data_IF_004576608881
#
_entry.id   IF_004576608881
#
_cell.length_a   1.000
_cell.length_b   1.000
_cell.length_c   1.000
_cell.angle_alpha   90.00
_cell.angle_beta   90.00
_cell.angle_gamma   90.00
#
_symmetry.space_group_name_H-M   'P 1'
#
loop_
_entity.id
_entity.type
_entity.pdbx_description
1 polymer ?
#
# COMPACT_ATOMS: atom_id res chain seq x y z
N UNK A 1 7.64 31.16 19.67
CA UNK A 1 7.64 29.48 18.84
C UNK A 1 8.88 30.28 18.16
N UNK A 2 9.10 31.31 16.90
CA UNK A 2 10.54 31.22 16.09
C UNK A 2 11.41 31.11 17.28
N UNK A 3 11.86 31.71 18.41
CA UNK A 3 13.15 31.51 18.99
C UNK A 3 13.38 29.93 19.46
N UNK A 4 12.24 29.40 20.08
CA UNK A 4 12.46 28.03 20.39
C UNK A 4 13.36 26.99 19.33
N UNK A 5 12.21 27.33 18.39
CA UNK A 5 12.67 26.25 17.10
C UNK A 5 14.18 27.19 16.71
N UNK A 6 14.63 27.74 16.51
CA UNK A 6 15.82 28.36 16.54
C UNK A 6 16.71 27.11 17.29
N UNK A 7 16.63 27.56 18.67
CA UNK A 7 17.25 26.65 19.77
C UNK A 7 17.32 25.63 19.34
N UNK A 8 16.44 24.61 19.45
CA UNK A 8 16.36 23.11 19.20
C UNK A 8 16.83 23.32 17.65
N UNK A 9 16.61 23.79 16.67
CA UNK A 9 18.10 23.78 15.33
C UNK A 9 19.06 23.64 16.02
N UNK A 10 19.57 24.59 16.68
CA UNK A 10 20.64 24.38 17.35
C UNK A 10 21.12 23.18 17.96
N UNK A 11 20.73 22.90 19.04
CA UNK A 11 21.01 21.62 19.79
C UNK A 11 21.19 20.46 18.59
N UNK A 12 20.30 20.46 17.77
CA UNK A 12 20.01 19.30 16.77
C UNK A 12 21.39 19.41 16.11
N UNK A 13 21.80 20.47 15.94
CA UNK A 13 23.07 20.68 14.91
C UNK A 13 24.16 20.40 15.34
N UNK A 14 24.36 21.01 16.90
CA UNK A 14 25.43 20.51 17.81
C UNK A 14 25.56 19.15 18.14
N UNK A 15 24.51 18.86 18.60
CA UNK A 15 24.42 16.84 18.51
C UNK A 15 24.87 16.02 17.63
N UNK A 16 24.30 16.38 16.88
CA UNK A 16 24.64 15.06 15.29
C UNK A 16 25.90 15.93 15.00
N UNK A 17 26.66 16.66 15.45
CA UNK A 17 28.36 17.23 15.14
C UNK A 17 28.79 16.28 15.88
N UNK A 18 28.61 15.82 17.50
CA UNK A 18 29.24 15.65 17.98
C UNK A 18 29.61 13.87 17.96
N UNK A 19 27.76 13.18 17.72
CA UNK A 19 27.76 11.80 17.29
C UNK A 19 28.74 11.35 15.75
N UNK A 20 28.69 12.60 14.81
CA UNK A 20 29.46 12.04 13.86
C UNK A 20 31.00 11.17 13.52
N UNK A 21 31.85 12.08 14.85
CA UNK A 21 33.11 11.30 15.36
C UNK A 21 33.27 9.60 15.49
N UNK A 22 31.65 9.16 15.85
CA UNK A 22 31.17 7.35 16.61
C UNK A 22 30.66 7.16 15.28
N UNK A 23 29.68 7.28 14.75
CA UNK A 23 28.99 6.90 13.23
C UNK A 23 29.96 7.01 11.98
N UNK A 24 30.77 8.13 11.49
CA UNK A 24 31.91 7.81 10.62
C UNK A 24 32.56 6.57 10.13
N UNK A 25 33.02 6.06 11.23
CA UNK A 25 33.70 5.17 11.58
C UNK A 25 33.45 3.70 10.98
N UNK A 26 31.58 3.48 11.66
CA UNK A 26 30.75 1.84 11.65
C UNK A 26 30.23 2.75 10.13
N UNK A 27 30.44 3.28 9.75
CA UNK A 27 29.59 3.82 7.93
C UNK A 27 31.13 3.32 7.25
N UNK A 28 31.78 3.91 7.51
CA UNK A 28 32.93 3.89 6.61
C UNK A 28 33.93 2.47 6.72
N UNK A 29 33.38 1.39 7.94
CA UNK A 29 33.43 -0.29 7.71
C UNK A 29 32.57 -1.08 7.44
N UNK A 30 31.18 -0.36 7.50
CA UNK A 30 30.57 -1.01 6.05
C UNK A 30 30.89 -1.03 4.82
N UNK A 31 30.73 0.43 4.57
CA UNK A 31 31.01 1.52 3.00
C UNK A 31 32.60 0.28 2.70
N UNK A 32 33.25 0.02 3.11
CA UNK A 32 34.34 -0.72 2.73
C UNK A 32 34.54 -2.52 2.80
N UNK A 33 33.50 -2.97 3.59
CA UNK A 33 33.11 -4.19 3.30
C UNK A 33 31.87 -4.92 3.10
N UNK A 34 31.39 -4.03 2.63
CA UNK A 34 29.94 -4.30 1.87
C UNK A 34 29.86 -3.47 0.96
N UNK A 35 30.41 -3.69 -0.44
CA UNK A 35 30.37 -3.46 -1.56
C UNK A 35 28.61 -3.28 -2.39
N UNK A 36 28.04 -4.17 -1.63
CA UNK A 36 26.44 -4.05 -2.34
C UNK A 36 25.88 -2.86 -1.56
N UNK A 37 26.49 -2.45 -0.29
CA UNK A 37 25.78 -1.63 0.31
C UNK A 37 26.27 0.67 -0.25
N UNK A 38 26.97 0.29 -0.49
CA UNK A 38 27.98 1.42 -1.52
C UNK A 38 26.78 1.94 -1.65
N UNK A 39 26.04 2.13 -3.02
CA UNK A 39 24.90 2.88 -3.69
C UNK A 39 24.24 3.43 -2.54
N UNK A 40 23.42 2.41 -2.05
CA UNK A 40 22.68 3.01 -0.79
C UNK A 40 22.97 4.43 0.53
N UNK A 41 24.46 4.00 0.77
CA UNK A 41 25.29 5.09 1.76
C UNK A 41 25.18 6.30 0.51
N UNK A 42 25.43 6.12 -0.49
CA UNK A 42 25.92 7.04 -1.01
C UNK A 42 24.99 8.01 -1.20
N UNK A 43 23.40 7.25 -1.80
CA UNK A 43 22.24 8.28 -1.69
C UNK A 43 21.98 8.78 -0.31
N UNK A 44 21.60 8.01 0.69
CA UNK A 44 21.91 8.56 1.80
C UNK A 44 22.76 9.51 2.52
N UNK A 45 23.97 9.77 1.79
CA UNK A 45 24.90 11.07 1.96
C UNK A 45 24.55 12.23 1.19
N UNK A 46 23.38 12.14 0.44
CA UNK A 46 22.91 13.16 -1.15
C UNK A 46 23.65 13.33 -1.85
N UNK A 47 24.55 12.21 -2.37
CA UNK A 47 25.64 11.87 -3.47
C UNK A 47 24.72 11.16 -4.24
N UNK A 48 24.88 11.68 -5.66
CA UNK A 48 24.42 10.57 -6.67
C UNK A 48 23.16 10.79 -7.60
N UNK A 49 21.96 11.69 -6.85
CA UNK A 49 21.13 11.88 -7.30
C UNK A 49 20.98 13.24 -8.74
N UNK A 50 20.46 13.07 -9.38
CA UNK A 50 20.07 14.09 -10.68
C UNK A 50 19.28 14.76 -10.28
N UNK A 51 19.38 16.07 -10.61
CA UNK A 51 18.64 17.31 -10.83
C UNK A 51 17.05 16.87 -10.88
N UNK A 52 16.19 17.60 -10.82
CA UNK A 52 14.93 17.06 -10.95
C UNK A 52 14.80 17.20 -12.59
N UNK A 53 14.48 16.14 -13.35
CA UNK A 53 14.31 16.26 -14.53
C UNK A 53 12.72 16.48 -15.01
N UNK A 54 11.97 15.79 -13.99
CA UNK A 54 10.64 16.00 -14.69
C UNK A 54 10.28 17.32 -14.63
N UNK A 55 10.15 17.84 -15.76
CA UNK A 55 9.62 18.77 -16.49
C UNK A 55 7.80 18.97 -16.56
N UNK A 56 6.90 19.63 -16.00
CA UNK A 56 5.72 19.76 -16.52
C UNK A 56 5.10 19.79 -17.54
N UNK A 57 4.17 19.01 -18.08
CA UNK A 57 4.36 19.38 -19.91
C UNK A 57 3.54 20.67 -20.47
N UNK A 58 3.43 21.48 -19.43
CA UNK A 58 2.95 22.96 -19.07
C UNK A 58 3.40 24.20 -18.91
N UNK A 59 3.49 25.24 -19.72
CA UNK A 59 4.39 26.83 -19.38
C UNK A 59 4.01 27.23 -18.43
N UNK A 60 4.09 26.43 -16.99
CA UNK A 60 3.97 27.34 -15.52
C UNK A 60 4.80 26.82 -15.00
N UNK A 61 5.97 27.78 -14.93
CA UNK A 61 7.25 27.57 -14.15
C UNK A 61 6.74 28.02 -12.76
N UNK A 62 6.12 27.18 -12.07
CA UNK A 62 5.76 27.51 -10.45
C UNK A 62 7.45 27.36 -9.70
N UNK A 63 7.98 28.29 -8.86
CA UNK A 63 8.61 28.54 -8.72
C UNK A 63 9.68 27.71 -7.61
N UNK A 64 10.41 26.53 -8.23
CA UNK A 64 11.09 25.52 -6.95
C UNK A 64 10.24 24.01 -6.98
N UNK A 65 10.68 23.20 -6.41
CA UNK A 65 10.28 21.71 -6.52
C UNK A 65 9.45 21.61 -5.61
N UNK A 66 8.62 20.47 -5.36
CA UNK A 66 8.15 20.07 -4.31
C UNK A 66 8.47 18.36 -3.84
N UNK A 67 9.47 18.17 -2.87
CA UNK A 67 9.61 16.73 -2.49
C UNK A 67 8.85 16.13 -2.13
N UNK A 68 8.22 15.04 -2.93
CA UNK A 68 7.55 14.16 -2.11
C UNK A 68 8.16 12.86 -1.81
N UNK A 69 7.81 12.57 -0.13
CA UNK A 69 8.89 11.32 0.72
C UNK A 69 7.72 10.42 0.33
N UNK A 70 7.75 8.98 0.68
CA UNK A 70 7.68 7.79 1.33
C UNK A 70 8.22 7.09 1.95
N UNK A 71 7.92 6.28 2.91
CA UNK A 71 8.91 5.36 3.58
C UNK A 71 8.98 3.82 2.92
N UNK A 72 8.10 3.08 2.65
CA UNK A 72 7.94 1.67 2.20
C UNK A 72 7.24 1.65 0.29
N UNK A 73 7.91 0.20 0.21
CA UNK A 73 6.67 -0.25 -1.19
C UNK A 73 5.28 0.05 -0.78
N UNK A 74 4.81 -0.18 0.03
CA UNK A 74 3.21 0.29 0.39
C UNK A 74 3.19 1.34 0.01
N UNK A 75 3.35 2.34 0.56
CA UNK A 75 3.06 3.60 0.84
C UNK A 75 3.53 4.22 -1.09
N UNK A 76 4.29 3.50 -1.31
CA UNK A 76 5.11 4.01 -3.12
C UNK A 76 3.60 3.77 -3.90
N UNK A 77 3.28 2.64 -3.63
CA UNK A 77 1.59 2.11 -4.48
C UNK A 77 0.83 3.10 -3.90
N UNK A 78 0.58 3.10 -3.00
CA UNK A 78 -0.70 3.90 -1.79
C UNK A 78 -0.69 5.35 -2.64
N UNK A 79 0.79 6.56 -2.76
CA UNK A 79 1.06 7.41 -3.40
C UNK A 79 0.94 7.48 -4.75
N UNK A 80 0.99 6.38 -5.65
CA UNK A 80 1.13 6.58 -7.28
C UNK A 80 0.06 7.78 -7.62
N UNK A 81 -1.05 7.05 -7.21
CA UNK A 81 -2.29 8.15 -7.77
C UNK A 81 -1.84 9.37 -7.49
N UNK A 82 -1.79 10.12 -5.97
CA UNK A 82 -1.62 11.51 -5.47
C UNK A 82 -0.03 12.11 -6.98
N UNK A 83 1.02 11.57 -6.84
CA UNK A 83 2.11 11.48 -7.02
C UNK A 83 1.68 12.11 -8.92
N UNK A 84 1.05 10.84 -9.41
CA UNK A 84 0.83 11.69 -10.79
C UNK A 84 0.32 12.64 -11.01
N UNK A 85 -1.13 12.99 -10.26
CA UNK A 85 -2.10 13.74 -10.29
C UNK A 85 -0.99 15.47 -9.89
N UNK A 86 -0.13 15.07 -9.26
CA UNK A 86 0.84 16.18 -9.04
C UNK A 86 1.69 16.54 -9.60
N UNK A 87 2.25 15.39 -10.41
CA UNK A 87 3.36 15.52 -11.45
C UNK A 87 3.01 16.22 -12.86
N UNK A 88 1.62 16.32 -12.85
CA UNK A 88 0.77 17.29 -14.39
C UNK A 88 1.54 18.76 -14.31
N UNK A 89 1.48 19.24 -13.02
CA UNK A 89 1.57 20.56 -12.61
C UNK A 89 2.70 21.14 -12.26
N UNK A 90 3.38 20.40 -10.85
CA UNK A 90 4.10 20.81 -10.72
C UNK A 90 5.71 19.55 -10.85
N UNK A 91 6.15 20.41 -10.59
CA UNK A 91 8.64 19.77 -10.31
C UNK A 91 8.61 18.80 -8.98
N UNK A 92 8.25 17.53 -9.63
CA UNK A 92 8.37 16.41 -8.08
C UNK A 92 10.04 15.78 -8.07
N UNK A 93 10.70 15.71 -6.92
CA UNK A 93 11.75 15.11 -6.64
C UNK A 93 11.23 14.16 -5.65
N UNK A 94 11.18 12.63 -6.01
CA UNK A 94 10.44 12.20 -5.12
C UNK A 94 11.91 11.10 -4.36
N UNK A 95 11.64 10.96 -3.66
CA UNK A 95 12.42 10.14 -2.03
C UNK A 95 11.57 8.82 -1.47
N UNK A 96 12.42 7.77 -1.16
CA UNK A 96 11.93 6.56 -0.37
C UNK A 96 12.97 6.54 1.10
N UNK A 97 12.40 5.72 2.35
CA UNK A 97 13.52 5.50 2.94
C UNK A 97 13.90 4.26 2.81
N UNK A 98 13.37 2.95 2.39
CA UNK A 98 13.76 1.80 1.63
C UNK A 98 13.87 1.50 0.26
N UNK A 99 14.50 0.68 0.06
CA UNK A 99 15.41 0.17 -1.57
C UNK A 99 13.86 0.09 -2.04
N UNK A 100 13.21 -0.98 -1.62
CA UNK A 100 11.85 -1.48 -2.34
C UNK A 100 10.83 -0.28 -2.75
N UNK A 101 10.86 0.81 -1.78
CA UNK A 101 9.90 1.94 -1.98
C UNK A 101 9.77 2.79 -3.18
N UNK A 102 12.18 3.32 -3.32
CA UNK A 102 12.68 3.42 -4.50
C UNK A 102 12.40 2.76 -5.47
N UNK A 103 13.00 1.50 -5.53
CA UNK A 103 12.50 1.25 -6.98
C UNK A 103 11.28 1.20 -7.50
N UNK A 104 10.38 1.04 -6.94
CA UNK A 104 8.54 1.07 -6.90
C UNK A 104 8.41 2.18 -7.91
N UNK A 105 9.00 3.57 -7.34
CA UNK A 105 8.98 5.32 -7.13
C UNK A 105 9.35 5.14 -9.02
N UNK A 106 10.53 4.25 -9.06
CA UNK A 106 11.70 4.16 -9.81
C UNK A 106 10.80 3.65 -11.37
N UNK A 107 10.15 2.69 -11.19
CA UNK A 107 9.60 1.79 -12.04
C UNK A 107 8.35 2.63 -12.42
N UNK A 108 7.57 3.31 -11.54
CA UNK A 108 6.42 4.17 -11.65
C UNK A 108 6.69 5.29 -12.54
N UNK A 109 7.56 5.99 -11.99
CA UNK A 109 7.90 7.35 -12.36
C UNK A 109 9.57 7.73 -12.86
N UNK A 110 9.68 6.48 -14.25
CA UNK A 110 10.97 6.79 -14.77
C UNK A 110 11.62 8.10 -15.36
N UNK A 111 10.97 8.85 -15.12
CA UNK A 111 10.61 10.27 -16.16
C UNK A 111 11.41 11.40 -14.60
N UNK A 112 10.99 11.04 -13.61
CA UNK A 112 11.44 11.61 -12.46
C UNK A 112 12.63 11.37 -11.80
N UNK A 113 13.41 12.43 -10.90
CA UNK A 113 14.68 12.37 -9.82
C UNK A 113 13.89 11.56 -8.83
N UNK A 114 14.26 10.12 -8.52
CA UNK A 114 13.95 9.09 -7.76
C UNK A 114 15.26 8.59 -6.82
N UNK A 115 15.01 9.07 -5.47
CA UNK A 115 16.26 8.57 -4.79
C UNK A 115 15.62 8.32 -3.22
N UNK A 116 17.20 7.38 -2.27
CA UNK A 116 16.85 7.13 -0.99
C UNK A 116 16.88 9.00 0.04
N UNK A 117 15.87 9.19 0.59
CA UNK A 117 15.92 9.86 1.17
C UNK A 117 17.38 10.16 2.54
N UNK A 118 17.79 11.39 2.35
CA UNK A 118 18.97 11.71 3.34
C UNK A 118 19.02 10.95 4.68
N UNK A 119 20.40 10.75 5.40
CA UNK A 119 19.85 10.43 6.72
C UNK A 119 19.76 11.80 7.57
N UNK A 120 18.59 11.82 8.47
CA UNK A 120 18.68 12.53 9.47
C UNK A 120 19.28 13.31 9.98
N UNK A 121 20.39 14.65 9.30
CA UNK A 121 21.15 15.20 9.71
C UNK A 121 20.76 16.36 9.06
N UNK A 122 21.27 17.45 9.76
CA UNK A 122 20.95 18.92 8.96
C UNK A 122 22.40 19.13 8.49
N UNK A 123 22.84 18.75 8.91
CA UNK A 123 24.33 18.94 7.37
C UNK A 123 24.11 18.24 6.17
N UNK A 124 23.41 17.28 6.16
CA UNK A 124 22.82 16.76 4.78
C UNK A 124 21.71 17.19 4.27
N UNK A 125 20.65 17.95 4.98
CA UNK A 125 19.42 18.15 4.80
C UNK A 125 19.29 19.38 4.10
N UNK A 126 19.99 20.16 4.61
CA UNK A 126 20.61 21.95 4.02
C UNK A 126 20.82 22.25 2.69
N UNK A 127 22.05 20.97 2.51
CA UNK A 127 22.81 21.03 0.68
C UNK A 127 21.25 19.99 -0.17
N UNK A 128 20.53 18.85 0.37
CA UNK A 128 19.80 18.79 -0.04
C UNK A 128 18.74 19.33 -0.33
N UNK A 129 17.91 20.14 0.18
CA UNK A 129 17.26 21.45 -0.03
C UNK A 129 17.53 21.76 -1.62
N UNK A 130 18.59 22.24 -1.23
CA UNK A 130 19.11 23.95 -1.67
C UNK A 130 19.03 23.66 -2.81
N UNK A 131 20.35 22.39 -2.94
CA UNK A 131 20.75 21.88 -4.52
C UNK A 131 19.86 21.07 -5.68
N UNK A 132 18.46 21.00 -4.97
CA UNK A 132 17.27 20.86 -6.21
C UNK A 132 16.11 21.70 -5.83
N UNK A 133 16.83 22.95 -5.15
CA UNK A 133 15.45 24.07 -5.28
C UNK A 133 14.27 23.66 -5.02
N UNK A 134 13.92 22.96 -3.43
CA UNK A 134 13.11 22.29 -3.09
C UNK A 134 12.17 23.45 -1.86
N UNK A 135 11.20 23.51 -2.25
CA UNK A 135 10.16 24.95 -1.54
C UNK A 135 9.11 23.93 -0.61
N UNK A 136 9.13 22.71 -0.93
CA UNK A 136 8.13 22.25 -0.21
C UNK A 136 7.94 20.99 -0.34
N UNK A 137 7.82 20.40 1.09
CA UNK A 137 7.88 18.95 1.57
C UNK A 137 6.20 18.66 1.93
N UNK A 138 5.95 17.29 0.81
CA UNK A 138 4.94 16.44 1.55
C UNK A 138 5.67 15.05 1.57
N UNK A 139 5.12 14.76 2.74
CA UNK A 139 5.45 13.25 4.07
C UNK A 139 4.23 12.49 3.78
N UNK A 140 4.22 11.58 3.21
CA UNK A 140 3.21 10.39 3.32
C UNK A 140 2.94 9.89 4.02
N UNK A 141 1.98 9.25 4.82
CA UNK A 141 1.29 8.84 6.46
C UNK A 141 2.61 9.90 7.64
N UNK A 142 3.13 9.32 8.09
CA UNK A 142 3.95 9.61 9.55
C UNK A 142 5.28 9.65 9.30
N UNK A 143 6.04 10.24 8.61
CA UNK A 143 7.57 10.64 8.85
C UNK A 143 8.02 12.01 9.13
N UNK A 144 7.99 11.75 10.43
CA UNK A 144 8.37 12.50 11.52
C UNK A 144 9.74 12.38 11.86
N UNK A 145 10.48 13.32 10.72
CA UNK A 145 12.47 13.69 11.06
C UNK A 145 12.23 14.63 11.72
N UNK A 146 13.00 14.94 12.80
CA UNK A 146 13.42 16.42 13.48
C UNK A 146 14.42 17.02 12.61
N UNK A 147 15.54 16.73 12.48
CA UNK A 147 16.60 17.22 11.11
C UNK A 147 16.05 17.81 10.14
N UNK A 148 14.69 17.23 9.67
CA UNK A 148 14.42 17.09 8.18
C UNK A 148 13.40 18.62 8.38
N UNK A 149 12.66 18.23 9.33
CA UNK A 149 11.75 19.67 9.35
C UNK A 149 12.03 21.09 9.96
N UNK A 150 13.23 20.48 11.02
CA UNK A 150 14.25 21.79 11.77
C UNK A 150 14.97 22.34 10.72
N UNK A 151 15.33 21.47 8.82
CA UNK A 151 16.02 22.19 7.99
C UNK A 151 15.31 22.84 7.40
N UNK A 152 14.09 22.18 7.08
CA UNK A 152 13.38 22.54 6.07
C UNK A 152 12.54 24.23 6.63
N UNK A 153 12.14 24.30 8.03
CA UNK A 153 11.73 25.34 8.87
C UNK A 153 13.19 26.47 8.75
N UNK A 154 13.92 26.21 9.07
CA UNK A 154 15.44 27.16 9.00
C UNK A 154 15.70 27.91 7.55
N UNK A 155 15.19 27.09 6.40
CA UNK A 155 15.34 27.54 4.82
C UNK A 155 13.62 28.05 4.40
N UNK A 156 12.49 28.21 5.11
CA UNK A 156 11.87 28.66 4.55
C UNK A 156 10.87 27.78 4.05
N UNK A 157 11.15 26.72 4.16
CA UNK A 157 10.68 25.49 3.07
C UNK A 157 9.47 25.13 3.89
N UNK A 158 7.99 24.65 3.45
CA UNK A 158 6.91 24.73 3.77
C UNK A 158 6.72 22.79 3.97
N UNK A 159 6.23 22.28 4.82
CA UNK A 159 5.94 20.73 5.22
C UNK A 159 4.49 20.37 5.66
N UNK A 160 4.12 19.60 4.54
CA UNK A 160 2.62 18.83 4.71
C UNK A 160 2.86 17.82 4.83
N UNK A 161 1.48 16.81 5.12
CA UNK A 161 1.23 15.74 5.67
C UNK A 161 0.22 15.39 4.19
N UNK A 162 0.26 14.35 3.79
CA UNK A 162 -0.94 13.30 2.96
C UNK A 162 -0.98 12.00 3.70
N UNK A 163 -2.33 11.50 3.12
CA UNK A 163 -2.16 10.32 4.05
C UNK A 163 -2.18 10.41 5.42
N UNK A 164 -2.42 10.97 6.43
CA UNK A 164 -1.18 11.17 7.77
C UNK A 164 -2.09 9.94 8.62
N UNK A 165 -1.27 9.00 9.45
CA UNK A 165 -1.75 8.31 10.94
C UNK A 165 -0.58 8.30 11.29
N UNK A 166 -1.43 8.51 12.62
CA UNK A 166 -0.45 7.91 14.14
C UNK A 166 -1.32 6.77 14.83
N UNK A 167 0.00 5.88 14.48
CA UNK A 167 -0.32 4.64 14.98
C UNK A 167 -0.42 4.57 16.69
N UNK A 168 -1.22 3.52 17.15
CA UNK A 168 -1.39 4.16 19.07
C UNK A 168 0.23 3.88 19.42
N UNK A 169 0.97 3.07 19.26
CA UNK A 169 1.90 3.12 19.56
C UNK A 169 3.00 4.12 19.45
N UNK A 170 2.84 4.34 18.11
CA UNK A 170 3.96 5.56 17.79
C UNK A 170 3.10 7.14 18.49
N UNK A 171 2.12 7.25 18.58
CA UNK A 171 1.58 8.23 19.17
C UNK A 171 1.45 8.30 20.73
N UNK A 172 1.66 7.50 21.42
CA UNK A 172 2.04 6.96 22.71
C UNK A 172 3.76 7.16 23.13
N UNK A 173 4.17 6.30 22.45
CA UNK A 173 5.66 7.27 22.45
C UNK A 173 5.85 8.57 21.96
N UNK A 174 5.84 9.19 20.85
CA UNK A 174 5.41 10.83 20.90
C UNK A 174 5.22 11.28 22.05
N UNK A 175 3.96 11.05 22.25
CA UNK A 175 3.31 11.67 23.57
C UNK A 175 4.32 11.82 24.95
N UNK A 176 5.00 10.30 25.43
CA UNK A 176 5.41 10.66 26.23
C UNK A 176 6.75 11.46 26.56
N UNK A 177 7.25 12.16 24.84
CA UNK A 177 8.38 12.91 24.73
C UNK A 177 7.63 14.56 24.23
N UNK A 178 6.39 14.66 24.43
CA UNK A 178 5.60 15.76 24.49
C UNK A 178 6.53 17.26 23.68
N UNK A 179 7.33 18.04 25.05
CA UNK A 179 7.68 18.78 24.59
C UNK A 179 8.96 19.22 23.46
N UNK A 180 9.46 17.70 23.29
CA UNK A 180 10.14 17.73 22.09
C UNK A 180 9.39 17.37 20.68
N UNK A 181 8.67 17.01 20.81
CA UNK A 181 7.93 16.69 19.44
C UNK A 181 6.43 17.67 18.68
N UNK A 182 5.80 18.58 20.19
CA UNK A 182 5.07 19.86 19.69
C UNK A 182 5.73 20.76 18.89
N UNK A 183 6.91 21.08 19.11
CA UNK A 183 7.03 22.61 17.88
C UNK A 183 7.50 21.52 16.93
N UNK A 184 7.55 20.57 16.13
CA UNK A 184 7.34 20.06 15.31
C UNK A 184 5.89 19.41 14.41
N UNK A 185 5.75 19.27 15.04
CA UNK A 185 3.84 18.69 14.63
C UNK A 185 3.17 20.62 14.76
N UNK A 186 3.58 21.77 15.03
CA UNK A 186 3.32 23.19 14.90
C UNK A 186 3.71 23.42 13.73
N UNK A 187 4.98 23.13 12.95
CA UNK A 187 5.25 23.43 11.52
C UNK A 187 4.62 22.41 10.06
N UNK A 188 3.65 21.43 10.63
CA UNK A 188 2.98 20.81 9.56
C UNK A 188 1.77 21.38 8.89
N UNK A 189 2.06 22.08 7.92
CA UNK A 189 0.60 22.83 7.15
C UNK A 189 0.71 22.79 5.57
N UNK A 190 -0.31 21.63 4.97
CA UNK A 190 -1.52 21.21 5.98
C UNK A 190 -0.90 20.10 6.36
N UNK A 191 -1.73 19.20 6.59
CA UNK A 191 -2.12 17.66 7.64
C UNK A 191 -3.32 17.16 6.94
N UNK A 192 -3.37 16.47 6.06
CA UNK A 192 -4.75 15.80 5.09
C UNK A 192 -4.28 14.13 6.50
N UNK A 193 -5.10 13.87 6.65
CA UNK A 193 -5.80 12.81 7.56
C UNK A 193 -6.26 11.19 7.21
N UNK A 194 -6.01 10.58 7.81
CA UNK A 194 -6.61 8.96 6.87
C UNK A 194 -8.00 9.12 7.67
N UNK A 195 -7.82 9.27 9.20
CA UNK A 195 -8.83 9.30 10.19
C UNK A 195 -9.51 10.30 10.91
N UNK A 196 -10.42 10.21 11.75
CA UNK A 196 -10.97 11.57 12.88
C UNK A 196 -10.35 11.42 13.98
N UNK A 197 -9.77 10.14 14.02
CA UNK A 197 -8.75 9.33 15.34
C UNK A 197 -7.49 9.91 15.03
N UNK A 198 -7.09 10.17 13.66
CA UNK A 198 -6.04 10.53 13.38
C UNK A 198 -5.60 12.11 13.45
N UNK A 199 -6.97 12.71 13.31
CA UNK A 199 -7.32 14.02 13.16
C UNK A 199 -6.97 14.51 14.70
N UNK A 200 -8.06 14.00 15.57
CA UNK A 200 -7.53 14.39 17.16
C UNK A 200 -5.98 14.14 17.71
N UNK A 201 -5.16 12.82 17.12
CA UNK A 201 -3.92 12.51 17.18
C UNK A 201 -2.96 13.69 17.01
N UNK A 202 -2.85 14.09 15.73
CA UNK A 202 -2.46 15.42 15.12
C UNK A 202 -2.59 16.40 16.06
N UNK A 203 -4.27 16.66 16.43
CA UNK A 203 -4.05 17.97 17.27
C UNK A 203 -3.46 17.90 18.48
N UNK A 204 -3.81 16.78 19.53
CA UNK A 204 -2.77 16.44 20.97
C UNK A 204 -1.80 16.59 20.32
N UNK A 205 -1.18 16.38 19.18
CA UNK A 205 0.40 16.63 19.12
C UNK A 205 0.86 17.80 18.84
N UNK A 206 0.19 18.87 18.75
CA UNK A 206 0.11 20.09 18.97
C UNK A 206 -0.26 21.15 17.54
N UNK A 207 -0.26 19.98 16.07
CA UNK A 207 -0.52 20.49 14.91
C UNK A 207 -2.06 21.73 15.26
N UNK A 208 -2.27 22.75 14.50
CA UNK A 208 -3.11 23.61 14.57
C UNK A 208 -4.38 23.29 13.93
N UNK A 209 -5.15 23.35 14.57
CA UNK A 209 -7.00 22.34 14.37
C UNK A 209 -6.99 23.36 12.73
N UNK A 210 -6.58 24.20 12.46
CA UNK A 210 -6.89 24.99 11.03
C UNK A 210 -6.25 24.09 9.75
N UNK A 211 -4.77 23.55 10.09
CA UNK A 211 -4.30 22.68 9.61
C UNK A 211 -4.65 21.72 9.08
N UNK A 212 -5.72 20.97 10.06
CA UNK A 212 -5.85 19.71 9.91
C UNK A 212 -7.00 19.02 9.18
N UNK A 213 -7.05 18.40 7.97
CA UNK A 213 -8.14 18.20 7.37
C UNK A 213 -8.06 16.52 6.95
N UNK A 214 -9.61 16.23 7.16
CA UNK A 214 -10.09 15.09 7.31
C UNK A 214 -9.84 14.32 5.86
N UNK A 215 -8.94 13.34 4.84
CA UNK A 215 -9.21 13.69 3.41
C UNK A 215 -9.81 12.07 3.09
N UNK A 216 -9.52 11.19 4.26
CA UNK A 216 -9.48 9.48 4.16
C UNK A 216 -8.48 8.70 3.46
N UNK A 217 -8.47 7.33 3.29
CA UNK A 217 -7.27 6.79 3.48
C UNK A 217 -6.86 6.39 1.71
N UNK A 218 -5.95 7.10 1.59
CA UNK A 218 -5.34 6.69 -0.03
C UNK A 218 -5.51 5.70 -0.56
N UNK A 219 -5.35 4.30 0.50
CA UNK A 219 -5.48 3.22 -0.56
C UNK A 219 -6.57 2.98 -1.20
N UNK A 220 -7.51 3.54 -0.80
CA UNK A 220 -8.91 2.64 -1.11
C UNK A 220 -9.24 3.97 -3.01
N UNK A 221 -8.06 4.39 -3.09
CA UNK A 221 -8.25 5.12 -4.23
C UNK A 221 -6.87 4.63 -5.34
N UNK A 222 -6.62 3.69 -4.92
CA UNK A 222 -5.04 3.22 -6.03
C UNK A 222 -6.58 2.35 -6.85
N UNK A 223 -7.28 1.99 -6.48
CA UNK A 223 -8.69 1.17 -7.56
C UNK A 223 -9.25 2.25 -7.77
N UNK A 224 -9.37 2.25 -9.78
CA UNK A 224 -9.86 3.09 -10.42
C UNK A 224 -10.95 1.97 -10.71
N UNK A 225 -12.38 1.92 -10.45
CA UNK A 225 -13.33 0.53 -11.16
C UNK A 225 -13.46 1.21 -12.88
N UNK A 226 -13.34 2.52 -13.17
CA UNK A 226 -13.25 2.83 -14.50
C UNK A 226 -12.29 2.96 -15.28
N UNK A 227 -11.13 2.28 -14.85
CA UNK A 227 -9.93 2.07 -15.37
C UNK A 227 -10.39 0.59 -15.96
N UNK A 228 -10.31 0.61 -17.35
CA UNK A 228 -10.83 -0.82 -18.02
C UNK A 228 -9.72 -1.74 -17.63
N UNK A 229 -10.08 -2.52 -16.86
CA UNK A 229 -9.33 -3.63 -16.73
C UNK A 229 -10.18 -4.38 -18.11
N UNK A 230 -8.70 -4.55 -19.17
CA UNK A 230 -9.18 -5.68 -20.34
C UNK A 230 -9.72 -7.04 -19.59
N UNK A 231 -11.04 -6.76 -20.10
CA UNK A 231 -11.60 -8.52 -19.41
C UNK A 231 -10.88 -8.93 -20.29
N UNK A 232 -10.09 -9.99 -20.34
CA UNK A 232 -9.13 -11.00 -21.04
C UNK A 232 -9.89 -11.76 -21.18
N UNK A 233 -10.72 -11.77 -22.46
CA UNK A 233 -11.83 -13.17 -23.01
C UNK A 233 -10.87 -14.32 -22.84
N UNK A 234 -9.54 -14.76 -22.83
CA UNK A 234 -8.89 -15.47 -22.82
C UNK A 234 -8.88 -15.83 -21.35
N UNK A 235 -8.94 -15.26 -20.45
CA UNK A 235 -8.84 -15.52 -18.95
C UNK A 235 -10.48 -15.84 -18.60
N UNK A 236 -11.52 -15.63 -18.97
CA UNK A 236 -12.78 -16.00 -18.74
C UNK A 236 -12.78 -17.11 -19.68
N UNK A 237 -12.60 -17.61 -20.71
CA UNK A 237 -12.54 -18.36 -21.61
C UNK A 237 -11.85 -19.89 -20.72
N UNK A 238 -10.67 -19.49 -20.42
CA UNK A 238 -9.88 -20.40 -19.88
C UNK A 238 -10.41 -20.76 -17.98
N UNK A 239 -10.71 -20.00 -17.52
CA UNK A 239 -11.87 -20.51 -16.45
C UNK A 239 -12.62 -21.16 -16.70
N UNK A 240 -13.98 -21.09 -17.90
CA UNK A 240 -14.96 -21.76 -18.38
C UNK A 240 -14.42 -22.82 -18.58
N UNK A 241 -13.46 -23.00 -19.56
CA UNK A 241 -13.08 -24.30 -19.75
C UNK A 241 -12.66 -25.24 -19.26
N UNK A 242 -12.07 -24.84 -18.09
CA UNK A 242 -11.19 -25.92 -17.09
C UNK A 242 -13.28 -26.42 -16.33
N UNK A 243 -13.54 -25.49 -15.92
CA UNK A 243 -15.06 -25.73 -15.57
C UNK A 243 -16.26 -26.98 -16.37
N UNK A 244 -16.10 -26.94 -17.53
CA UNK A 244 -16.77 -28.16 -18.50
C UNK A 244 -15.76 -28.94 -18.81
N UNK A 245 -14.47 -28.74 -19.13
CA UNK A 245 -13.95 -30.09 -18.63
C UNK A 245 -13.76 -31.17 -17.27
N UNK A 246 -14.00 -30.73 -16.23
CA UNK A 246 -13.63 -31.17 -14.71
C UNK A 246 -14.38 -30.93 -14.01
N UNK A 247 -15.39 -30.63 -14.12
CA UNK A 247 -16.85 -30.35 -13.18
C UNK A 247 -18.02 -30.81 -13.84
N UNK A 248 -18.88 -31.50 -12.90
CA UNK A 248 -20.31 -32.02 -12.88
C UNK A 248 -21.07 -31.43 -14.19
N UNK A 249 -21.63 -31.57 -14.83
CA UNK A 249 -22.37 -31.01 -16.47
C UNK A 249 -23.48 -30.49 -15.45
N UNK A 250 -24.18 -29.40 -16.03
CA UNK A 250 -25.32 -28.79 -14.83
C UNK A 250 -25.45 -28.33 -13.51
N UNK A 251 -24.13 -28.24 -12.72
CA UNK A 251 -24.02 -27.76 -11.69
C UNK A 251 -23.10 -26.48 -12.01
N UNK A 252 -23.50 -25.29 -11.33
CA UNK A 252 -23.00 -24.39 -11.37
C UNK A 252 -21.84 -24.22 -10.61
N UNK A 253 -20.30 -24.11 -10.63
CA UNK A 253 -19.26 -24.50 -9.61
C UNK A 253 -19.35 -22.77 -8.88
N UNK A 254 -18.75 -23.31 -7.25
CA UNK A 254 -18.32 -22.04 -6.53
C UNK A 254 -16.96 -21.79 -6.97
N UNK A 255 -16.52 -20.80 -7.48
CA UNK A 255 -15.31 -19.91 -7.75
C UNK A 255 -14.73 -19.11 -6.71
N UNK A 256 -13.92 -20.35 -5.91
CA UNK A 256 -13.37 -19.55 -4.36
C UNK A 256 -11.78 -18.82 -4.79
N UNK A 257 -11.24 -17.87 -5.47
CA UNK A 257 -10.14 -17.28 -5.15
C UNK A 257 -8.59 -17.20 -4.09
N UNK A 258 -7.42 -17.55 -4.31
CA UNK A 258 -6.94 -17.58 -2.73
C UNK A 258 -5.62 -16.69 -3.89
N UNK A 259 -6.22 -15.10 -3.27
CA UNK A 259 -5.48 -14.28 -3.90
C UNK A 259 -4.48 -13.77 -3.24
N UNK A 260 -3.38 -13.28 -4.11
CA UNK A 260 -1.90 -13.50 -3.46
C UNK A 260 -1.33 -14.43 -2.58
N UNK A 261 -1.46 -15.57 -2.45
CA UNK A 261 -0.95 -16.18 -1.89
C UNK A 261 0.29 -16.73 -1.19
N UNK A 262 0.83 -17.37 -0.51
CA UNK A 262 2.33 -17.53 -0.20
C UNK A 262 1.93 -19.10 -0.17
N UNK A 263 3.18 -20.15 -0.74
CA UNK A 263 2.98 -21.47 -0.53
C UNK A 263 2.57 -22.10 0.73
N UNK A 264 3.04 -22.03 2.06
CA UNK A 264 2.74 -22.47 3.18
C UNK A 264 1.10 -22.44 3.34
N UNK A 265 0.97 -21.23 3.62
CA UNK A 265 -0.73 -20.53 3.87
C UNK A 265 -1.70 -21.99 3.01
N UNK A 266 -0.82 -21.27 1.44
CA UNK A 266 -1.44 -22.19 0.56
C UNK A 266 -1.80 -23.66 0.56
N UNK A 267 -0.83 -24.44 1.43
CA UNK A 267 -0.78 -25.97 1.75
C UNK A 267 -1.90 -26.10 3.03
N UNK A 268 -1.95 -25.27 3.84
CA UNK A 268 -2.59 -25.61 4.85
C UNK A 268 -4.13 -25.28 4.73
N UNK A 269 -4.18 -24.25 3.34
CA UNK A 269 -5.67 -24.00 2.93
C UNK A 269 -6.68 -25.41 2.21
N UNK A 270 -5.41 -26.02 1.50
CA UNK A 270 -5.61 -27.03 0.55
C UNK A 270 -6.38 -28.01 1.46
N UNK A 271 -5.64 -28.51 2.11
CA UNK A 271 -5.25 -29.98 3.20
C UNK A 271 -6.69 -29.78 4.15
N UNK A 272 -7.29 -28.62 4.28
CA UNK A 272 -8.49 -28.25 5.25
C UNK A 272 -9.56 -28.26 3.81
N UNK A 273 -9.51 -28.32 2.80
CA UNK A 273 -10.72 -28.10 1.84
C UNK A 273 -10.81 -29.97 1.18
N UNK A 274 -9.47 -30.58 1.68
CA UNK A 274 -9.70 -31.92 0.99
C UNK A 274 -10.45 -32.68 2.03
N UNK A 275 -10.27 -32.50 3.38
CA UNK A 275 -10.17 -33.42 4.40
C UNK A 275 -11.92 -33.67 4.41
N UNK A 276 -12.61 -31.95 4.07
CA UNK A 276 -14.32 -32.07 4.11
C UNK A 276 -15.15 -32.20 2.93
N UNK A 277 -15.73 -33.28 2.29
CA UNK A 277 -16.21 -33.42 1.20
C UNK A 277 -17.35 -34.53 1.51
N UNK A 278 -18.68 -34.02 1.03
CA UNK A 278 -18.86 -33.25 -0.22
C UNK A 278 -19.46 -31.81 -0.10
N UNK A 279 -19.06 -30.63 -0.72
CA UNK A 279 -19.69 -29.32 -0.45
C UNK A 279 -20.90 -29.38 -1.49
N UNK A 280 -21.80 -28.67 -1.04
CA UNK A 280 -23.05 -28.45 -1.81
C UNK A 280 -23.36 -28.35 -3.07
N UNK A 281 -21.88 -27.58 -3.89
CA UNK A 281 -21.53 -27.19 -5.20
C UNK A 281 -20.13 -27.78 -5.13
N UNK A 282 -19.83 -27.98 -6.99
CA UNK A 282 -18.46 -28.08 -7.11
C UNK A 282 -17.76 -27.10 -6.71
N UNK A 283 -16.22 -27.63 -6.52
CA UNK A 283 -15.57 -25.84 -6.17
C UNK A 283 -14.69 -25.85 -7.37
N UNK A 284 -13.91 -24.63 -7.94
CA UNK A 284 -13.33 -23.73 -8.58
C UNK A 284 -12.25 -23.34 -7.70
N UNK A 285 -11.25 -23.90 -7.20
CA UNK A 285 -10.08 -23.05 -6.56
C UNK A 285 -9.61 -21.98 -7.86
N UNK A 286 -9.15 -21.26 -7.66
CA UNK A 286 -7.96 -20.51 -8.26
C UNK A 286 -7.20 -19.48 -7.62
N UNK A 287 -6.28 -20.38 -7.69
CA UNK A 287 -4.78 -20.23 -6.77
C UNK A 287 -3.72 -18.83 -7.96
N UNK A 288 -3.91 -17.39 -7.15
CA UNK A 288 -3.22 -16.53 -7.23
C UNK A 288 -1.75 -16.32 -6.39
N UNK A 289 -0.52 -16.59 -6.90
CA UNK A 289 0.72 -16.85 -6.23
C UNK A 289 1.00 -15.10 -6.06
N UNK A 290 1.52 -14.71 -4.48
CA UNK A 290 1.64 -13.66 -4.66
C UNK A 290 3.34 -13.18 -5.51
N UNK A 291 3.85 -14.16 -5.39
CA UNK A 291 5.61 -14.23 -6.22
C UNK A 291 5.67 -15.27 -6.85
N UNK A 292 5.77 -15.08 -8.02
CA UNK A 292 5.56 -15.69 -9.58
C UNK A 292 7.09 -16.52 -9.59
N UNK A 293 7.91 -15.87 -9.01
CA UNK A 293 9.47 -16.94 -9.11
C UNK A 293 9.23 -18.11 -8.13
N UNK A 294 8.41 -18.12 -7.31
CA UNK A 294 8.07 -19.46 -6.54
C UNK A 294 6.92 -20.38 -6.79
N UNK A 295 6.51 -20.22 -8.46
CA UNK A 295 5.76 -21.54 -8.74
C UNK A 295 6.30 -22.40 -9.07
N UNK A 296 7.70 -23.10 -9.16
CA UNK A 296 8.37 -23.93 -9.07
C UNK A 296 7.78 -24.90 -7.52
N UNK A 297 7.52 -23.97 -6.62
CA UNK A 297 7.03 -24.22 -4.99
C UNK A 297 6.12 -24.56 -5.12
N UNK A 298 5.19 -24.15 -5.34
CA UNK A 298 3.34 -24.50 -6.08
C UNK A 298 3.61 -25.69 -6.33
N UNK A 299 3.84 -25.88 -7.58
CA UNK A 299 3.60 -26.92 -8.62
C UNK A 299 4.52 -28.07 -7.82
N UNK A 300 5.13 -28.24 -6.81
CA UNK A 300 5.73 -29.54 -6.28
C UNK A 300 4.75 -30.06 -4.85
N UNK A 301 3.91 -28.80 -4.85
CA UNK A 301 3.04 -29.79 -4.08
C UNK A 301 1.22 -29.58 -4.10
N UNK A 302 1.17 -29.01 -5.49
CA UNK A 302 -0.08 -28.95 -6.07
C UNK A 302 -0.42 -30.24 -7.18
N UNK A 303 -1.37 -31.28 -6.71
CA UNK A 303 -1.89 -32.07 -7.75
C UNK A 303 -1.55 -31.92 -9.10
N UNK A 304 -1.29 -33.15 -9.72
CA UNK A 304 -0.62 -33.25 -11.06
C UNK A 304 -1.88 -32.37 -12.33
N UNK A 305 -3.13 -32.59 -11.70
CA UNK A 305 -4.49 -32.65 -12.26
C UNK A 305 -4.39 -31.19 -12.32
N UNK A 306 -3.37 -30.18 -11.68
CA UNK A 306 -3.81 -28.67 -11.69
C UNK A 306 -3.86 -27.88 -12.70
N UNK A 307 -4.55 -26.96 -13.34
CA UNK A 307 -4.57 -26.13 -14.40
C UNK A 307 -3.42 -25.29 -14.15
N UNK A 308 -2.81 -24.76 -14.99
CA UNK A 308 -1.85 -23.59 -15.05
C UNK A 308 -2.09 -22.57 -16.52
N UNK A 309 -2.76 -21.66 -16.50
CA UNK A 309 -2.74 -20.54 -16.97
C UNK A 309 -1.94 -20.30 -18.45
N UNK A 310 -0.99 -19.97 -18.70
CA UNK A 310 0.03 -19.54 -19.02
C UNK A 310 0.39 -20.66 -20.23
N UNK A 311 0.37 -22.18 -19.87
CA UNK A 311 0.70 -22.99 -20.78
C UNK A 311 -0.25 -23.93 -21.61
N UNK A 312 -1.75 -23.13 -21.47
CA UNK A 312 -2.97 -24.03 -22.04
C UNK A 312 -2.64 -25.50 -21.44
N UNK A 313 -1.96 -25.88 -21.09
CA UNK A 313 -1.62 -27.30 -20.97
C UNK A 313 -2.05 -28.10 -20.02
N UNK A 314 -2.87 -28.94 -20.20
CA UNK A 314 -3.48 -29.92 -18.28
C UNK A 314 -2.17 -30.09 -18.24
N UNK A 315 -1.78 -30.19 -16.69
CA UNK A 315 -0.35 -31.84 -16.46
C UNK A 315 -1.49 -32.67 -16.31
N UNK A 316 -2.06 -33.80 -17.25
CA UNK A 316 -2.25 -34.76 -17.56
C UNK A 316 -1.62 -35.55 -17.11
N UNK A 317 -1.45 -36.68 -15.88
CA UNK A 317 -0.94 -38.05 -16.06
C UNK A 317 -1.82 -38.77 -17.13
N UNK A 318 -1.32 -39.49 -18.18
CA UNK A 318 -1.29 -40.32 -19.33
C UNK A 318 -2.74 -41.35 -18.92
N UNK A 319 -2.73 -41.55 -17.49
CA UNK A 319 -4.19 -42.54 -17.17
C UNK A 319 -5.19 -41.71 -16.67
N UNK A 320 -5.99 -41.82 -17.14
CA UNK A 320 -7.86 -41.34 -16.79
C UNK A 320 -8.62 -40.24 -17.40
N UNK A 321 -8.48 -39.67 -18.30
CA UNK A 321 -9.55 -38.71 -18.22
C UNK A 321 -10.92 -38.74 -18.53
N UNK A 322 -11.72 -38.37 -17.59
CA UNK A 322 -14.04 -38.95 -17.30
C UNK A 322 -13.48 -38.73 -15.59
N UNK A 323 -13.21 -38.20 -14.49
CA UNK A 323 -13.76 -38.55 -13.84
C UNK A 323 -14.39 -36.79 -12.89
N UNK A 324 -15.52 -36.80 -13.22
CA UNK A 324 -15.89 -35.42 -12.87
C UNK A 324 -15.58 -35.43 -11.52
N UNK A 325 -14.75 -34.12 -10.78
CA UNK A 325 -14.40 -33.80 -9.77
C UNK A 325 -15.15 -33.10 -9.07
N UNK A 326 -15.58 -33.31 -7.97
CA UNK A 326 -15.93 -32.31 -6.68
C UNK A 326 -14.97 -30.92 -6.82
N UNK A 327 -13.83 -31.03 -6.86
CA UNK A 327 -12.65 -29.69 -6.62
C UNK A 327 -11.86 -29.65 -8.01
N UNK A 328 -11.72 -28.55 -8.73
CA UNK A 328 -10.23 -28.48 -9.45
C UNK A 328 -9.72 -27.29 -9.20
N UNK A 329 -8.33 -27.33 -9.02
CA UNK A 329 -7.36 -25.96 -8.79
C UNK A 329 -6.77 -25.40 -10.23
N UNK A 330 -6.40 -24.03 -9.89
CA UNK A 330 -5.99 -23.89 -11.08
C UNK A 330 -5.41 -22.52 -10.91
N UNK A 331 -3.99 -22.47 -11.36
CA UNK A 331 -2.63 -21.48 -10.82
C UNK A 331 -2.60 -20.77 -12.13
N UNK A 332 -2.74 -19.08 -11.53
CA UNK A 332 -2.84 -18.26 -12.25
C UNK A 332 -0.88 -17.61 -12.25
N UNK A 333 -0.29 -17.68 -13.54
CA UNK A 333 1.26 -17.90 -13.27
C UNK A 333 1.99 -16.62 -14.48
N UNK A 334 0.74 -15.59 -13.90
CA UNK A 334 0.93 -14.18 -14.98
C UNK A 334 0.61 -13.11 -13.99
N UNK A 335 1.06 -12.11 -14.52
CA UNK A 335 0.75 -10.61 -14.05
C UNK A 335 -0.01 -9.75 -14.60
N UNK A 336 -0.56 -8.96 -13.56
CA UNK A 336 -1.48 -8.22 -13.46
C UNK A 336 -3.27 -8.58 -14.06
N UNK A 337 -3.55 -9.86 -14.12
CA UNK A 337 -4.74 -10.46 -14.09
C UNK A 337 -5.43 -10.64 -13.14
N UNK A 338 -4.75 -10.98 -11.94
CA UNK A 338 -5.50 -11.07 -10.74
C UNK A 338 -7.12 -9.92 -10.41
N UNK A 339 -7.02 -8.73 -10.68
CA UNK A 339 -8.23 -7.80 -11.07
C UNK A 339 -9.24 -8.24 -11.93
N UNK A 340 -8.76 -8.88 -12.89
CA UNK A 340 -9.96 -9.67 -13.68
C UNK A 340 -10.44 -10.66 -13.30
N UNK A 341 -9.31 -11.74 -12.81
CA UNK A 341 -9.84 -13.34 -12.09
C UNK A 341 -11.05 -13.21 -11.04
N UNK A 342 -10.55 -11.66 -10.01
CA UNK A 342 -11.20 -11.35 -9.12
C UNK A 342 -12.95 -10.94 -9.28
N UNK A 343 -13.01 -10.49 -10.32
CA UNK A 343 -14.40 -9.98 -10.51
C UNK A 343 -15.34 -11.80 -11.54
N UNK A 344 -14.09 -12.89 -11.56
CA UNK A 344 -15.41 -13.58 -11.88
C UNK A 344 -16.00 -14.97 -10.65
N UNK A 345 -15.55 -14.72 -9.75
CA UNK A 345 -15.40 -15.50 -8.92
C UNK A 345 -16.25 -14.93 -7.03
N UNK A 346 -16.79 -16.41 -6.53
CA UNK A 346 -18.21 -15.43 -5.70
C UNK A 346 -17.17 -15.75 -4.04
N UNK A 347 -16.07 -15.81 -3.91
CA UNK A 347 -15.12 -15.10 -3.16
C UNK A 347 -13.88 -15.31 -2.80
N UNK A 348 -13.23 -14.76 -1.63
CA UNK A 348 -11.75 -14.28 -1.79
C UNK A 348 -11.39 -14.44 -0.60
N UNK A 349 -10.27 -15.63 -0.52
CA UNK A 349 -9.40 -15.55 0.57
C UNK A 349 -8.20 -14.99 0.38
N UNK A 350 -7.85 -14.08 1.30
CA UNK A 350 -7.08 -12.84 1.58
C UNK A 350 -5.46 -13.71 1.49
N UNK A 351 -4.42 -13.47 0.52
CA UNK A 351 -3.09 -14.21 1.21
C UNK A 351 -2.50 -13.39 1.89
N UNK A 352 -1.18 -13.68 2.39
CA UNK A 352 -0.74 -13.39 3.51
C UNK A 352 -1.32 -13.23 4.76
N UNK A 353 -2.78 -13.82 5.39
CA UNK A 353 -3.21 -13.71 6.81
C UNK A 353 -3.32 -14.59 7.28
N UNK A 354 -2.91 -16.26 6.92
CA UNK A 354 -2.47 -17.40 7.73
C UNK A 354 -1.49 -17.70 7.83
N UNK A 355 -0.65 -16.52 7.10
CA UNK A 355 1.01 -17.15 7.77
C UNK A 355 1.02 -15.65 8.02
N UNK A 356 2.62 -15.07 9.27
CA UNK A 356 2.96 -14.07 9.88
C UNK A 356 3.46 -12.89 8.57
N UNK A 357 2.58 -12.67 7.40
CA UNK A 357 3.32 -11.56 6.60
C UNK A 357 2.90 -10.96 6.97
N UNK A 358 1.23 -10.35 7.19
CA UNK A 358 0.88 -9.14 7.44
C UNK A 358 -0.64 -9.19 6.87
N UNK A 359 -0.57 -9.81 5.34
CA UNK A 359 -1.85 -9.88 4.82
C UNK A 359 -1.51 -8.60 3.41
N UNK A 360 -2.28 -8.99 2.37
CA UNK A 360 -2.35 -8.55 1.38
C UNK A 360 -3.74 -7.11 0.73
N UNK A 361 -3.54 -6.50 0.15
CA UNK A 361 -4.56 -5.91 -0.34
C UNK A 361 -6.11 -6.72 -0.70
N UNK A 362 -7.13 -6.33 0.19
CA UNK A 362 -8.26 -6.41 -0.18
C UNK A 362 -9.30 -5.40 -1.40
N UNK A 363 -8.69 -4.27 -1.59
CA UNK A 363 -9.61 -3.76 -2.01
C UNK A 363 -10.07 -4.07 -3.61
N UNK A 364 -8.90 -5.09 -4.24
CA UNK A 364 -9.75 -5.47 -5.59
C UNK A 364 -11.43 -6.38 -5.53
N UNK A 365 -11.38 -7.24 -4.28
CA UNK A 365 -12.05 -8.10 -4.19
C UNK A 365 -13.55 -6.88 -3.78
N UNK A 366 -13.30 -5.76 -2.72
CA UNK A 366 -14.34 -5.25 -2.12
C UNK A 366 -15.03 -4.16 -2.85
N UNK A 367 -14.37 -3.76 -3.85
CA UNK A 367 -14.12 -3.05 -4.91
C UNK A 367 -15.47 -3.61 -6.27
N UNK A 368 -15.11 -5.22 -6.39
CA UNK A 368 -16.09 -5.61 -7.11
C UNK A 368 -17.11 -6.27 -6.37
N UNK A 369 -17.09 -6.16 -4.97
CA UNK A 369 -18.49 -6.37 -4.41
C UNK A 369 -18.53 -7.91 -3.76
N UNK A 370 -17.38 -8.49 -3.75
CA UNK A 370 -17.16 -9.68 -3.71
C UNK A 370 -16.58 -9.87 -2.05
N UNK A 371 -17.65 -11.53 -1.42
CA UNK A 371 -17.00 -11.62 -0.05
C UNK A 371 -15.85 -12.02 0.36
N UNK A 372 -15.29 -11.50 1.80
CA UNK A 372 -13.96 -11.86 2.25
C UNK A 372 -13.64 -12.69 3.00
N UNK A 373 -12.72 -13.46 2.91
CA UNK A 373 -12.64 -14.09 4.31
C UNK A 373 -10.64 -13.61 4.44
N UNK A 374 -10.10 -13.27 5.54
CA UNK A 374 -9.28 -12.88 6.26
C UNK A 374 -8.32 -13.86 7.34
N UNK A 375 -7.00 -14.67 7.46
CA UNK A 375 -6.27 -15.34 8.53
C UNK A 375 -6.58 -14.14 9.80
N UNK A 376 -5.41 -14.29 10.90
CA UNK A 376 -5.41 -13.56 11.94
C UNK A 376 -4.14 -12.41 12.00
N UNK A 377 -3.87 -13.23 10.76
CA UNK A 377 -2.42 -11.79 10.17
C UNK A 377 -2.67 -10.61 9.25
N UNK A 378 -3.26 -9.63 9.59
CA UNK A 378 -3.86 -8.67 9.21
C UNK A 378 -2.88 -6.99 9.39
N UNK A 379 -1.51 -7.27 9.81
CA UNK A 379 -1.30 -5.99 10.43
C UNK A 379 -0.79 -4.76 9.27
N UNK A 380 -0.53 -5.08 8.37
CA UNK A 380 0.30 -4.29 7.27
C UNK A 380 -1.68 -3.88 6.57
N UNK A 381 -2.92 -4.63 6.46
CA UNK A 381 -3.85 -4.16 5.94
C UNK A 381 -5.09 -3.68 6.95
N UNK A 382 -4.48 -3.61 8.46
CA UNK A 382 -5.41 -3.46 9.65
C UNK A 382 -6.94 -2.88 9.43
N UNK A 383 -6.26 -1.66 9.42
CA UNK A 383 -7.64 -0.89 8.61
C UNK A 383 -8.57 -0.85 7.61
N UNK A 384 -8.18 -1.52 6.44
CA UNK A 384 -9.00 -1.97 5.59
C UNK A 384 -10.04 -3.31 6.01
N UNK A 385 -8.62 -4.23 6.97
CA UNK A 385 -9.86 -5.17 7.77
C UNK A 385 -10.95 -4.49 8.61
N UNK A 386 -10.26 -3.70 9.21
CA UNK A 386 -11.65 -2.78 9.99
C UNK A 386 -12.62 -2.70 9.49
N UNK A 387 -12.21 -1.58 8.52
CA UNK A 387 -13.60 -0.91 7.92
C UNK A 387 -14.38 -1.93 6.98
N UNK A 388 -14.23 -3.08 6.42
CA UNK A 388 -14.62 -4.26 5.76
C UNK A 388 -15.65 -5.39 6.74
N UNK A 389 -15.27 -5.58 7.73
CA UNK A 389 -15.62 -5.88 9.04
C UNK A 389 -17.14 -5.52 9.69
N UNK A 390 -16.61 -4.27 9.83
CA UNK A 390 -17.49 -3.35 10.57
C UNK A 390 -18.85 -2.95 9.53
N UNK A 391 -18.22 -3.27 8.45
CA UNK A 391 -19.02 -2.74 7.04
C UNK A 391 -20.19 -4.38 6.89
N UNK A 392 -19.29 -5.29 7.19
CA UNK A 392 -20.43 -6.73 7.58
C UNK A 392 -19.99 -7.66 5.81
N UNK A 393 -18.93 -7.20 5.57
CA UNK A 393 -18.36 -7.63 3.86
C UNK A 393 -17.44 -8.56 4.36
N UNK A 394 -16.49 -8.91 5.64
CA UNK A 394 -15.26 -9.72 5.81
C UNK A 394 -15.62 -10.43 6.67
N UNK A 395 -15.21 -11.59 6.75
CA UNK A 395 -14.92 -12.64 7.91
C UNK A 395 -13.22 -12.56 8.11
N UNK A 396 -13.25 -12.71 9.56
CA UNK A 396 -11.78 -13.29 9.65
C UNK A 396 -11.77 -14.46 11.19
N UNK A 397 -10.92 -15.36 10.21
CA UNK A 397 -10.95 -16.82 10.55
C UNK A 397 -9.50 -16.78 11.69
N UNK A 398 -10.00 -17.58 12.55
CA UNK A 398 -8.38 -17.79 14.03
C UNK A 398 -7.10 -18.68 13.20
N UNK A 399 -8.67 -19.61 12.20
CA UNK A 399 -6.96 -20.79 11.62
C UNK A 399 -7.72 -21.12 10.10
N UNK A 400 -7.20 -21.68 9.56
CA UNK A 400 -7.40 -21.73 8.08
C UNK A 400 -8.17 -23.24 8.28
N UNK A 401 -8.31 -24.16 9.64
CA UNK A 401 -9.68 -24.98 9.65
C UNK A 401 -10.65 -24.90 9.62
N UNK A 402 -10.74 -23.60 10.06
CA UNK A 402 -11.96 -23.39 9.87
C UNK A 402 -12.81 -22.81 8.68
N UNK A 403 -12.33 -22.98 7.71
CA UNK A 403 -12.41 -22.54 5.90
C UNK A 403 -13.01 -23.18 5.28
N UNK A 404 -13.17 -24.95 5.83
CA UNK A 404 -14.38 -25.47 5.64
C UNK A 404 -15.70 -25.63 5.84
N UNK A 405 -15.79 -25.35 7.36
CA UNK A 405 -16.98 -25.82 7.83
C UNK A 405 -17.83 -23.60 7.26
N UNK A 406 -16.64 -22.75 7.34
CA UNK A 406 -17.21 -21.31 6.98
C UNK A 406 -17.42 -21.45 5.67
N UNK A 407 -17.31 -22.21 4.96
CA UNK A 407 -17.44 -22.43 3.22
C UNK A 407 -18.83 -22.99 2.94
N UNK A 408 -18.62 -23.87 3.84
CA UNK A 408 -20.06 -24.82 4.03
C UNK A 408 -21.30 -24.08 3.95
N UNK A 409 -21.09 -23.19 5.45
CA UNK A 409 -22.02 -22.85 5.78
C UNK A 409 -22.35 -21.26 4.78
N UNK A 410 -21.69 -20.55 4.02
CA UNK A 410 -21.60 -19.57 2.91
C UNK A 410 -22.36 -20.01 1.56
N UNK A 411 -22.07 -21.23 1.62
CA UNK A 411 -22.50 -21.96 -0.16
C UNK A 411 -23.84 -22.24 0.70
N UNK A 412 -24.27 -22.82 1.42
CA UNK A 412 -25.88 -23.03 1.95
C UNK A 412 -26.77 -21.56 1.57
N UNK A 413 -25.59 -20.17 2.50
CA UNK A 413 -26.51 -19.02 2.63
C UNK A 413 -26.14 -17.88 1.27
N UNK A 414 -27.10 -18.12 0.60
CA UNK A 414 -26.87 -17.04 -1.16
C UNK A 414 -26.94 -15.84 -0.34
N UNK A 415 -28.17 -15.07 0.43
CA UNK A 415 -28.60 -14.52 1.48
C UNK A 415 -27.55 -13.66 1.83
N UNK A 416 -26.74 -14.14 3.08
CA UNK A 416 -25.44 -13.82 3.60
C UNK A 416 -24.73 -13.51 2.58
N UNK A 417 -24.24 -14.33 1.67
CA UNK A 417 -23.17 -13.97 0.26
C UNK A 417 -23.60 -12.83 -0.21
N UNK A 418 -24.61 -13.09 -0.75
CA UNK A 418 -24.77 -11.29 -1.59
C UNK A 418 -24.83 -10.18 -0.37
N UNK A 419 -25.71 -10.72 0.41
CA UNK A 419 -25.26 -9.04 1.86
C UNK A 419 -23.99 -8.51 1.88
N UNK A 420 -23.02 -9.86 2.36
CA UNK A 420 -21.64 -9.56 1.89
C UNK A 420 -20.92 -8.64 1.02
N UNK A 421 -21.45 -9.11 -0.03
CA UNK A 421 -20.60 -8.56 -1.47
C UNK A 421 -21.12 -7.35 -1.73
N UNK A 422 -22.61 -6.96 -1.37
CA UNK A 422 -23.27 -5.57 -1.27
C UNK A 422 -22.87 -4.74 -0.26
N UNK A 423 -22.44 -5.03 1.28
CA UNK A 423 -21.80 -4.10 1.93
C UNK A 423 -20.51 -4.24 1.61
N UNK A 424 -19.51 -4.46 1.08
CA UNK A 424 -18.42 -4.35 0.64
C UNK A 424 -18.17 -3.19 -0.58
N UNK A 425 -19.27 -3.37 -1.62
CA UNK A 425 -19.34 -2.61 -2.56
C UNK A 425 -19.54 -1.02 -2.01
N UNK A 426 -20.44 -1.12 -0.81
CA UNK A 426 -20.86 0.07 0.25
C UNK A 426 -19.39 1.01 0.72
N UNK A 427 -18.75 0.01 1.77
CA UNK A 427 -17.30 0.88 2.57
C UNK A 427 -16.78 0.90 1.79
N UNK A 428 -16.18 0.26 -0.20
CA UNK A 428 -15.44 0.66 -0.99
C UNK A 428 -16.07 2.13 -1.70
N UNK A 429 -17.46 2.52 -1.66
CA UNK A 429 -17.85 3.61 -2.45
C UNK A 429 -17.86 4.61 -1.59
N UNK A 430 -18.09 4.83 -0.03
CA UNK A 430 -18.02 5.01 0.82
C UNK A 430 -16.58 5.75 1.20
N UNK A 431 -15.73 4.97 1.24
CA UNK A 431 -14.07 5.36 1.80
C UNK A 431 -13.22 6.03 0.36
N UNK A 432 -13.96 5.70 -1.21
CA UNK A 432 -13.42 6.55 -2.07
C UNK A 432 -13.31 7.91 -2.22
N UNK A 433 -12.95 8.75 -2.95
CA UNK A 433 -12.34 9.88 -2.87
C UNK A 433 -11.56 10.94 -2.26
N UNK A 434 -10.50 9.85 -1.18
CA UNK A 434 -9.63 10.77 -0.59
C UNK A 434 -8.27 11.15 -1.45
N UNK A 435 -8.28 10.34 -2.48
CA UNK A 435 -7.26 11.31 -4.05
C UNK A 435 -7.96 13.08 -3.87
N UNK A 436 -9.45 12.92 -4.22
CA UNK A 436 -10.05 13.83 -4.62
C UNK A 436 -9.98 15.39 -3.37
N UNK A 437 -10.11 14.58 -2.26
CA UNK A 437 -10.52 15.30 -1.19
C UNK A 437 -8.63 15.73 -0.78
N UNK A 438 -7.96 14.99 -1.20
CA UNK A 438 -6.38 15.11 -0.78
C UNK A 438 -5.96 16.72 -1.63
N UNK A 439 -6.19 16.69 -3.06
CA UNK A 439 -6.04 17.38 -3.96
C UNK A 439 -6.77 18.92 -3.66
N UNK A 440 -7.96 18.54 -3.46
CA UNK A 440 -8.49 20.20 -2.79
C UNK A 440 -7.78 20.79 -1.86
N UNK A 441 -7.58 20.34 -0.43
CA UNK A 441 -6.71 20.64 0.34
C UNK A 441 -5.20 21.14 -0.11
N UNK A 442 -4.34 20.01 -0.69
CA UNK A 442 -3.41 20.46 -1.16
C UNK A 442 -2.91 21.78 -2.37
N UNK A 443 -4.11 22.30 -2.74
CA UNK A 443 -4.36 23.48 -3.58
C UNK A 443 -3.51 24.65 -3.45
N UNK A 444 -4.00 25.31 -1.71
CA UNK A 444 -3.63 26.53 -1.38
C UNK A 444 -1.81 26.47 -1.49
N UNK A 445 -1.97 25.19 -0.79
CA UNK A 445 -0.43 24.90 -0.51
C UNK A 445 0.90 24.68 -1.82
N UNK A 446 -0.02 24.18 -2.37
CA UNK A 446 0.87 23.95 -3.57
C UNK A 446 0.76 25.51 -3.96
N UNK A 447 0.19 25.85 -4.84
CA UNK A 447 -0.07 27.47 -5.36
C UNK A 447 0.56 28.75 -4.82
N UNK A 448 1.37 28.57 -3.43
CA UNK A 448 1.47 29.65 -2.60
C UNK A 448 0.76 31.20 -2.01
N UNK A 449 -0.68 30.34 -2.03
CA UNK A 449 -1.89 31.24 -1.36
C UNK A 449 -1.67 30.75 0.24
N UNK A 450 -1.04 31.96 0.79
CA UNK A 450 -1.82 32.08 2.04
C UNK A 450 -3.21 31.89 2.85
N UNK A 451 -3.62 31.12 3.19
CA UNK A 451 -5.48 31.29 3.81
C UNK A 451 -5.31 32.14 4.38
N UNK A 452 -5.92 33.27 3.31
CA UNK A 452 -6.61 34.57 4.18
C UNK A 452 -8.41 33.86 4.59
N UNK A 453 -8.33 34.34 5.48
CA UNK A 453 -9.59 34.37 6.47
C UNK A 453 -10.67 34.48 5.94
N UNK A 454 -10.78 34.80 4.53
CA UNK A 454 -12.11 35.64 4.19
C UNK A 454 -12.99 34.37 3.41
N UNK A 455 -12.14 33.17 3.01
CA UNK A 455 -12.84 32.59 2.23
C UNK A 455 -13.67 31.18 2.70
N UNK A 456 -13.51 31.21 4.09
CA UNK A 456 -14.45 30.25 4.64
C UNK A 456 -15.70 30.90 5.59
N UNK A 457 -16.02 30.91 4.41
CA UNK A 457 -17.49 31.51 5.14
C UNK A 457 -17.95 29.80 5.16
N UNK A 458 -18.12 30.06 6.95
CA UNK A 458 -19.26 29.05 7.76
C UNK A 458 -19.00 29.61 9.03
#
# INVERSE_FOLDING_TARGET
MTGTLLFYFRIDRILNRLLWPILLPGAGFIWLFFPRTRPFFRERLGFGVSKATGQPSGSQKTSGAVLFHVASLGEAVAATPLIRALSERHSLVLTATTLTGREALTKAFPDHSVSLVPFDLPDLWIPFLKSREIRKILLFETEIWPSMLLSAFHLGVKVGIVNGRLSTRGFRRMSRFRPLFVPLFQLLDPVVVQSALDQDRFRKMGTLSRNIHLGGNLKWDVFDPRESVQDPEELRFWVQRVEEDCLEKGKKPFRLLLSSVHPEETKQILRTLEKEIPFPRPLHILIAPRHLNRLETFRSFLPKETWVQDRRERFISEEGASKTLPMVLSLLDSYGELRALTRFCDLVVVGGTFDPVGGHSPIDAAAAGIPLIVGPHTDHIRELVCDLKEGGGMLELNSPDLLSETLCELLMDQEKMAKMGEDNRNVFSVRRGALVRTLSFLGPFLEGKDFSREEAGL
#
